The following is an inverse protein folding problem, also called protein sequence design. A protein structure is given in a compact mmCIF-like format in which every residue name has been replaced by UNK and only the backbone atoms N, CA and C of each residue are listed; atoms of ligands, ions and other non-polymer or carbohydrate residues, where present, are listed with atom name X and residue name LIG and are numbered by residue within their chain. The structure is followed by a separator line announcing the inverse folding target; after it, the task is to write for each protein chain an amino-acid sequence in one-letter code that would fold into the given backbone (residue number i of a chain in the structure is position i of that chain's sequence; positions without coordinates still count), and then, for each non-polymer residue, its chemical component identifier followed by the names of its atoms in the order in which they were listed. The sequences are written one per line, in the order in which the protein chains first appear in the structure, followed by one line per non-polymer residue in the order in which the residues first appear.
data_IF_463129662563
#
_entry.id   IF_463129662563
#
_cell.length_a   1.000
_cell.length_b   1.000
_cell.length_c   1.000
_cell.angle_alpha   90.00
_cell.angle_beta   90.00
_cell.angle_gamma   90.00
#
_symmetry.space_group_name_H-M   'P 1'
#
loop_
_entity.id
_entity.type
_entity.pdbx_description
1 polymer ?
#
# COMPACT_ATOMS: atom_id res chain seq x y z
N UNK A 1 61.32 13.74 13.48
CA UNK A 1 62.26 13.26 13.90
C UNK A 1 62.12 11.38 14.27
N UNK A 2 62.87 10.72 13.42
CA UNK A 2 63.60 10.01 13.40
C UNK A 2 64.61 9.62 14.63
N UNK A 3 64.56 8.46 14.98
CA UNK A 3 65.12 7.11 14.19
C UNK A 3 65.06 5.73 14.98
N UNK A 4 65.04 4.58 14.20
CA UNK A 4 65.68 3.42 14.33
C UNK A 4 67.25 3.03 14.49
N UNK A 5 67.92 2.55 15.10
CA UNK A 5 69.14 1.81 14.81
C UNK A 5 68.95 0.56 16.32
N UNK A 6 69.11 -0.67 15.62
CA UNK A 6 70.07 -1.53 14.89
C UNK A 6 71.25 -1.85 15.79
N UNK A 7 71.37 -3.36 15.53
CA UNK A 7 72.96 -4.04 15.81
C UNK A 7 73.44 -4.09 17.03
N UNK A 8 73.80 -5.63 17.10
CA UNK A 8 73.97 -6.76 17.11
C UNK A 8 75.51 -7.09 17.42
N UNK A 9 75.32 -8.84 18.12
CA UNK A 9 76.01 -10.03 18.06
C UNK A 9 77.73 -9.68 19.26
N UNK A 10 78.11 -10.57 19.38
CA UNK A 10 79.62 -11.40 19.01
C UNK A 10 79.84 -11.26 20.37
N UNK A 11 81.02 -11.68 21.61
CA UNK A 11 81.04 -13.14 21.58
C UNK A 11 82.22 -13.73 22.35
N UNK A 12 82.24 -14.85 22.50
CA UNK A 12 83.28 -15.85 23.41
C UNK A 12 84.45 -15.29 24.57
N UNK A 13 84.36 -16.63 25.16
CA UNK A 13 85.83 -17.72 25.84
C UNK A 13 86.38 -16.70 27.21
N UNK A 14 85.75 -17.93 27.49
CA UNK A 14 87.56 -18.25 28.82
C UNK A 14 87.37 -19.66 29.16
N UNK A 15 88.28 -20.26 28.26
CA UNK A 15 88.79 -21.84 28.68
C UNK A 15 89.58 -21.88 29.83
N UNK A 16 89.89 -22.33 30.77
CA UNK A 16 90.82 -23.81 31.00
C UNK A 16 90.65 -24.45 32.46
N UNK A 17 90.23 -25.54 32.36
CA UNK A 17 91.00 -26.93 32.12
C UNK A 17 91.43 -27.02 33.61
N UNK A 18 91.16 -27.99 34.56
CA UNK A 18 91.91 -28.85 35.51
C UNK A 18 91.64 -30.28 35.10
N UNK A 19 92.00 -30.97 34.91
CA UNK A 19 92.34 -32.68 34.73
C UNK A 19 92.89 -33.59 35.90
N UNK A 20 91.65 -34.18 35.67
CA UNK A 20 92.30 -35.98 35.50
C UNK A 20 92.26 -37.08 37.24
N UNK A 21 91.55 -38.08 37.14
CA UNK A 21 91.68 -38.99 37.87
C UNK A 21 90.66 -39.93 38.24
N UNK A 22 90.09 -40.88 37.36
CA UNK A 22 90.47 -41.96 37.47
C UNK A 22 89.85 -42.91 36.69
N UNK A 23 90.25 -44.27 35.92
CA UNK A 23 88.99 -45.12 35.52
C UNK A 23 88.44 -45.89 36.67
N UNK A 24 87.62 -47.27 36.15
CA UNK A 24 87.57 -47.82 35.10
C UNK A 24 86.13 -48.28 35.32
N UNK A 25 85.63 -48.39 33.74
CA UNK A 25 85.07 -49.87 33.54
C UNK A 25 83.66 -50.15 32.42
N UNK A 26 84.07 -50.82 31.37
CA UNK A 26 83.68 -50.68 30.24
C UNK A 26 82.85 -52.34 29.84
N UNK A 27 81.86 -52.04 28.85
CA UNK A 27 81.11 -53.44 28.14
C UNK A 27 79.91 -53.54 29.47
N UNK A 28 78.54 -53.61 28.49
CA UNK A 28 77.93 -54.19 27.48
C UNK A 28 76.50 -53.33 27.08
N UNK A 29 76.81 -53.25 25.66
CA UNK A 29 76.31 -53.96 24.32
C UNK A 29 75.14 -54.11 24.49
N UNK A 30 74.02 -53.24 23.50
CA UNK A 30 73.10 -53.76 22.46
C UNK A 30 72.19 -55.25 23.16
N UNK A 31 71.08 -55.45 23.74
CA UNK A 31 69.98 -56.29 23.59
C UNK A 31 68.67 -55.92 24.35
N UNK A 32 67.88 -55.12 24.31
CA UNK A 32 66.59 -55.36 24.18
C UNK A 32 65.36 -54.71 23.20
N UNK A 33 65.45 -55.24 22.22
CA UNK A 33 64.87 -53.86 21.15
C UNK A 33 64.02 -55.25 20.54
N UNK A 34 63.65 -56.40 21.09
CA UNK A 34 62.64 -57.46 20.37
C UNK A 34 61.18 -58.13 21.06
N UNK A 35 60.64 -57.72 21.35
CA UNK A 35 59.21 -57.75 22.02
C UNK A 35 58.79 -56.10 22.62
N UNK A 36 58.36 -55.45 21.52
CA UNK A 36 57.03 -54.79 21.87
C UNK A 36 56.02 -54.66 20.94
N UNK A 37 55.01 -55.66 21.92
CA UNK A 37 53.53 -55.36 21.04
C UNK A 37 52.98 -54.47 21.25
N UNK A 38 52.39 -54.10 19.73
CA UNK A 38 51.90 -52.88 19.55
C UNK A 38 50.88 -52.81 20.50
N UNK A 39 50.58 -51.40 20.86
CA UNK A 39 49.30 -50.83 21.91
C UNK A 39 47.97 -50.81 20.79
N UNK A 40 46.96 -51.05 21.51
CA UNK A 40 45.63 -51.38 20.27
C UNK A 40 44.66 -50.57 21.42
N UNK A 41 43.98 -50.10 20.55
CA UNK A 41 42.37 -49.21 21.07
C UNK A 41 41.58 -50.70 20.94
N UNK A 42 41.07 -50.93 22.01
CA UNK A 42 39.80 -51.86 22.57
C UNK A 42 38.41 -51.13 21.96
N UNK A 43 37.94 -51.73 21.64
CA UNK A 43 36.47 -51.81 21.15
C UNK A 43 35.36 -51.84 22.19
N UNK A 44 35.17 -50.81 22.66
CA UNK A 44 34.36 -51.12 23.58
C UNK A 44 32.67 -51.33 23.08
N UNK A 45 32.37 -52.93 23.86
CA UNK A 45 31.24 -53.15 23.41
C UNK A 45 30.52 -53.14 24.98
N UNK A 46 29.48 -52.12 25.07
CA UNK A 46 29.05 -52.23 26.17
C UNK A 46 28.97 -50.83 27.36
N UNK A 47 27.49 -49.61 26.88
CA UNK A 47 27.59 -48.68 27.38
C UNK A 47 26.51 -48.34 28.61
N UNK A 48 27.41 -49.51 29.76
CA UNK A 48 26.56 -49.54 30.81
C UNK A 48 27.46 -49.31 32.23
N UNK A 49 27.97 -48.17 32.28
CA UNK A 49 28.35 -48.07 33.95
C UNK A 49 28.40 -46.40 34.03
N UNK A 50 27.49 -45.59 35.09
CA UNK A 50 27.69 -44.24 34.72
C UNK A 50 27.65 -43.54 35.56
N UNK A 51 27.81 -42.18 34.91
CA UNK A 51 28.59 -40.80 35.71
C UNK A 51 28.14 -39.43 35.16
N UNK A 52 26.31 -39.56 35.73
CA UNK A 52 25.47 -38.72 34.91
C UNK A 52 26.15 -36.98 35.55
N UNK A 53 25.81 -36.22 34.28
CA UNK A 53 25.00 -34.93 34.80
C UNK A 53 24.47 -34.47 33.51
N UNK A 54 23.31 -33.89 32.95
CA UNK A 54 22.42 -32.92 32.54
C UNK A 54 21.60 -33.45 31.28
N UNK A 55 20.53 -32.42 31.13
CA UNK A 55 19.58 -32.34 30.52
C UNK A 55 19.21 -32.99 29.12
N UNK A 56 18.99 -34.07 28.68
CA UNK A 56 18.13 -34.34 27.07
C UNK A 56 17.26 -33.21 26.87
N UNK A 57 17.52 -32.24 25.70
CA UNK A 57 15.83 -31.92 25.12
C UNK A 57 16.69 -31.64 23.78
N UNK A 58 16.45 -32.55 22.45
CA UNK A 58 16.36 -32.40 21.47
C UNK A 58 15.25 -33.68 21.18
N UNK A 59 14.20 -33.46 20.29
CA UNK A 59 13.20 -34.11 20.14
C UNK A 59 13.74 -34.60 18.53
N UNK A 60 13.35 -35.67 18.36
CA UNK A 60 13.70 -36.66 17.30
C UNK A 60 12.81 -35.82 15.87
N UNK A 61 13.68 -35.67 15.02
CA UNK A 61 13.07 -35.78 13.46
C UNK A 61 13.59 -36.98 13.06
N UNK A 62 12.01 -37.71 12.51
CA UNK A 62 12.90 -39.06 11.78
C UNK A 62 12.73 -38.50 10.11
N UNK A 63 13.22 -38.68 9.62
CA UNK A 63 13.72 -38.47 7.82
C UNK A 63 13.38 -39.92 7.07
N UNK A 64 12.14 -40.30 6.40
CA UNK A 64 12.07 -41.18 5.28
C UNK A 64 12.41 -40.46 3.95
N UNK A 65 13.01 -41.68 3.29
CA UNK A 65 13.44 -41.76 2.05
C UNK A 65 12.94 -39.96 0.98
N UNK A 66 13.53 -39.47 0.77
CA UNK A 66 13.26 -38.80 -0.91
C UNK A 66 14.74 -39.46 -1.49
N UNK A 67 13.84 -39.76 -2.77
CA UNK A 67 15.39 -39.70 -4.10
C UNK A 67 15.30 -38.26 -4.81
N UNK A 68 16.36 -37.99 -4.81
CA UNK A 68 16.80 -36.81 -5.62
C UNK A 68 17.53 -37.25 -7.10
N UNK A 69 16.58 -37.06 -8.48
CA UNK A 69 17.31 -37.00 -9.59
C UNK A 69 18.77 -36.49 -9.85
N UNK A 70 18.97 -36.95 -10.84
CA UNK A 70 20.67 -36.87 -11.13
C UNK A 70 20.47 -36.06 -12.06
N UNK A 71 21.44 -34.92 -12.10
CA UNK A 71 22.26 -34.18 -13.60
C UNK A 71 22.48 -32.68 -13.68
N UNK A 72 23.87 -32.66 -13.98
CA UNK A 72 24.99 -32.04 -14.39
C UNK A 72 25.98 -31.10 -14.19
N UNK A 73 26.70 -31.10 -13.79
CA UNK A 73 28.11 -30.57 -14.80
C UNK A 73 29.65 -31.06 -14.22
N UNK A 74 30.25 -31.64 -15.32
CA UNK A 74 31.36 -32.23 -14.99
C UNK A 74 32.63 -30.78 -15.05
N UNK A 75 33.49 -30.96 -14.63
CA UNK A 75 34.63 -30.87 -14.93
C UNK A 75 35.90 -31.94 -14.61
N UNK A 76 36.31 -33.03 -15.80
CA UNK A 76 37.21 -33.77 -15.36
C UNK A 76 38.80 -33.75 -15.44
N UNK A 77 39.17 -34.73 -14.78
CA UNK A 77 40.91 -34.93 -15.10
C UNK A 77 41.73 -34.09 -14.30
N UNK A 78 42.56 -34.49 -13.12
CA UNK A 78 43.56 -35.46 -12.94
C UNK A 78 43.69 -36.76 -12.47
N UNK A 79 44.41 -37.89 -12.72
CA UNK A 79 44.48 -39.42 -12.47
C UNK A 79 45.85 -39.27 -11.43
N UNK A 80 46.01 -39.62 -9.69
CA UNK A 80 47.18 -39.85 -9.05
C UNK A 80 46.57 -40.86 -8.05
N UNK A 81 46.72 -41.94 -8.35
CA UNK A 81 46.51 -42.96 -7.73
C UNK A 81 47.11 -43.14 -6.53
N UNK A 82 46.22 -43.15 -5.24
CA UNK A 82 46.56 -42.98 -3.86
C UNK A 82 45.15 -43.89 -3.40
N UNK A 83 45.38 -45.21 -3.02
CA UNK A 83 44.06 -45.95 -2.28
C UNK A 83 43.96 -45.37 -1.00
N UNK A 84 43.11 -44.18 -0.82
CA UNK A 84 43.02 -43.69 0.79
C UNK A 84 42.44 -44.77 1.01
N UNK A 85 42.85 -44.99 2.62
CA UNK A 85 42.41 -45.61 4.02
C UNK A 85 41.44 -45.15 4.17
N UNK A 86 40.27 -43.81 3.39
CA UNK A 86 39.17 -43.25 4.25
C UNK A 86 37.67 -43.82 4.60
N UNK A 87 37.87 -44.89 3.89
CA UNK A 87 36.33 -46.01 3.58
C UNK A 87 36.05 -46.95 5.27
N UNK A 88 36.86 -46.65 6.33
CA UNK A 88 36.58 -47.19 7.84
C UNK A 88 37.23 -45.84 8.57
N UNK A 89 36.94 -44.70 8.52
CA UNK A 89 37.46 -43.69 9.51
C UNK A 89 35.51 -43.84 10.08
N UNK A 90 36.27 -43.38 11.93
CA UNK A 90 34.72 -42.99 12.53
C UNK A 90 34.60 -41.14 11.94
N UNK A 91 33.33 -41.48 11.76
CA UNK A 91 32.69 -39.78 11.62
C UNK A 91 31.83 -39.50 12.42
N UNK A 92 32.37 -38.53 13.46
CA UNK A 92 31.35 -37.27 13.98
C UNK A 92 30.62 -36.65 13.89
N UNK A 93 29.46 -36.09 13.71
CA UNK A 93 29.06 -34.45 13.24
C UNK A 93 28.70 -33.47 14.50
N UNK A 94 29.02 -32.66 14.79
CA UNK A 94 28.92 -31.40 15.52
C UNK A 94 28.33 -30.15 14.92
N UNK A 95 28.05 -29.31 15.71
CA UNK A 95 27.65 -27.83 14.84
C UNK A 95 28.69 -27.00 15.59
N UNK A 96 28.70 -25.82 15.13
CA UNK A 96 29.80 -25.05 15.52
C UNK A 96 28.61 -24.27 16.73
N UNK A 97 29.68 -23.88 18.09
CA UNK A 97 28.97 -24.04 19.50
C UNK A 97 29.75 -25.02 20.57
N UNK A 98 29.45 -26.26 19.67
CA UNK A 98 29.85 -27.50 20.63
C UNK A 98 31.11 -27.54 20.43
N UNK A 99 31.16 -28.22 22.09
CA UNK A 99 31.91 -28.79 23.01
C UNK A 99 32.45 -30.10 22.41
N UNK A 100 33.80 -30.02 21.36
CA UNK A 100 34.09 -31.74 21.27
C UNK A 100 35.01 -31.80 22.66
N UNK A 101 34.75 -33.22 23.01
CA UNK A 101 36.19 -33.61 24.02
C UNK A 101 36.19 -35.16 23.63
N UNK A 102 37.33 -35.48 23.47
CA UNK A 102 37.74 -37.00 23.25
C UNK A 102 38.18 -37.29 24.99
N UNK A 103 37.98 -38.79 25.38
CA UNK A 103 38.34 -39.68 26.50
C UNK A 103 38.71 -40.91 25.82
N UNK A 104 39.75 -41.08 25.32
CA UNK A 104 40.31 -42.55 25.04
C UNK A 104 41.34 -43.27 25.75
N UNK A 105 40.26 -44.31 25.38
CA UNK A 105 40.63 -45.57 26.60
C UNK A 105 41.74 -46.67 25.62
N UNK A 106 43.01 -46.63 26.32
CA UNK A 106 43.90 -47.36 25.47
C UNK A 106 44.42 -49.00 26.69
N UNK A 107 44.97 -49.99 25.87
CA UNK A 107 45.32 -51.06 27.14
C UNK A 107 46.67 -51.19 27.08
N UNK A 108 47.86 -51.02 27.77
CA UNK A 108 49.03 -51.52 27.51
C UNK A 108 49.13 -53.06 27.90
N UNK A 109 49.73 -54.03 27.36
CA UNK A 109 50.07 -55.27 27.87
C UNK A 109 51.13 -55.62 29.01
N UNK A 110 52.02 -54.19 29.04
CA UNK A 110 53.48 -54.08 30.02
C UNK A 110 52.77 -53.53 30.73
N UNK A 111 51.99 -53.10 30.76
CA UNK A 111 51.47 -52.24 32.11
C UNK A 111 52.28 -51.00 32.18
N UNK A 112 52.49 -50.37 31.04
CA UNK A 112 53.37 -48.94 31.38
C UNK A 112 52.02 -47.92 31.20
N UNK A 113 52.38 -46.57 31.38
CA UNK A 113 51.60 -45.79 31.06
C UNK A 113 51.18 -44.81 30.10
N UNK A 114 50.28 -44.79 29.09
CA UNK A 114 49.95 -44.58 28.04
C UNK A 114 49.89 -43.01 28.47
N UNK A 115 50.58 -42.32 27.44
CA UNK A 115 50.46 -40.75 27.30
C UNK A 115 49.60 -40.79 25.56
N UNK A 116 48.72 -39.74 25.96
CA UNK A 116 47.73 -39.50 24.38
C UNK A 116 47.60 -37.89 24.39
N UNK A 117 47.97 -37.55 22.87
CA UNK A 117 48.18 -36.69 22.41
C UNK A 117 47.30 -36.50 21.36
N UNK A 118 47.04 -35.46 20.63
CA UNK A 118 46.11 -34.90 19.83
C UNK A 118 46.43 -34.15 18.99
N UNK A 119 46.27 -34.63 17.63
CA UNK A 119 46.27 -33.05 16.63
C UNK A 119 45.36 -32.23 16.21
N UNK A 120 45.20 -30.53 15.73
CA UNK A 120 45.04 -30.30 15.38
C UNK A 120 42.93 -30.46 14.89
N UNK A 121 42.25 -30.00 15.38
CA UNK A 121 41.89 -28.60 15.60
C UNK A 121 42.10 -28.86 17.38
N UNK A 122 41.85 -29.98 17.93
CA UNK A 122 42.03 -30.12 19.42
C UNK A 122 42.98 -29.69 19.96
N UNK A 123 42.74 -29.18 21.87
CA UNK A 123 44.03 -29.04 22.55
C UNK A 123 44.44 -29.96 22.98
N UNK A 124 45.32 -29.99 24.00
CA UNK A 124 46.57 -31.15 24.86
C UNK A 124 45.58 -31.76 25.39
N UNK A 125 44.42 -31.47 25.75
CA UNK A 125 43.35 -32.01 26.59
C UNK A 125 42.62 -33.10 25.86
N UNK A 126 42.53 -32.60 24.39
CA UNK A 126 41.82 -33.77 23.73
C UNK A 126 40.57 -32.97 23.83
N UNK A 127 40.36 -31.49 23.70
CA UNK A 127 39.24 -30.85 23.80
C UNK A 127 39.45 -29.57 22.43
N UNK A 128 38.13 -29.39 22.11
CA UNK A 128 37.87 -28.47 21.01
C UNK A 128 36.42 -27.28 21.30
N UNK A 129 36.72 -26.10 21.45
CA UNK A 129 34.96 -25.33 21.51
C UNK A 129 35.21 -25.12 20.37
N UNK A 130 34.17 -25.55 19.26
CA UNK A 130 33.84 -24.65 17.89
C UNK A 130 33.11 -23.67 18.19
N UNK A 131 34.00 -22.35 17.14
CA UNK A 131 33.36 -21.18 17.10
C UNK A 131 32.59 -20.45 15.72
N UNK A 132 32.18 -19.83 15.48
CA UNK A 132 31.52 -19.30 14.11
C UNK A 132 32.56 -19.03 12.98
N UNK A 133 32.38 -19.66 11.94
CA UNK A 133 33.41 -19.52 11.01
C UNK A 133 34.14 -21.17 10.89
N UNK A 134 33.88 -22.20 11.90
CA UNK A 134 35.00 -23.63 12.14
C UNK A 134 34.09 -24.52 11.07
N UNK A 135 32.60 -24.33 10.70
CA UNK A 135 32.17 -25.09 9.46
C UNK A 135 32.90 -25.64 8.92
N UNK A 136 32.95 -26.98 8.60
CA UNK A 136 34.24 -28.11 7.66
C UNK A 136 34.31 -29.22 7.68
N UNK A 137 34.88 -29.75 7.21
CA UNK A 137 35.48 -31.25 7.58
C UNK A 137 37.39 -31.46 7.86
N UNK A 138 37.58 -32.16 9.43
CA UNK A 138 38.67 -32.09 9.89
C UNK A 138 38.58 -33.34 9.96
N UNK A 139 40.25 -33.66 9.49
CA UNK A 139 40.08 -35.23 10.49
C UNK A 139 41.26 -34.90 11.40
N UNK A 140 40.95 -35.24 12.46
CA UNK A 140 42.19 -35.39 13.77
C UNK A 140 42.68 -37.05 13.65
N UNK A 141 44.04 -37.04 14.42
CA UNK A 141 44.34 -38.10 14.62
C UNK A 141 44.81 -38.02 16.46
N UNK A 142 44.20 -39.42 17.18
CA UNK A 142 44.53 -39.26 18.67
C UNK A 142 45.92 -40.32 18.27
N UNK A 143 46.96 -40.33 19.19
CA UNK A 143 47.77 -41.02 19.53
C UNK A 143 48.49 -41.40 20.84
N UNK A 144 48.07 -42.58 20.93
CA UNK A 144 48.47 -43.32 22.14
C UNK A 144 50.12 -43.82 21.73
N UNK A 145 50.64 -43.20 23.28
CA UNK A 145 51.87 -44.04 23.21
C UNK A 145 52.57 -44.25 24.45
N UNK A 146 53.24 -45.73 25.21
CA UNK A 146 54.05 -45.97 26.15
C UNK A 146 55.36 -45.43 26.54
N UNK A 147 55.24 -44.49 25.53
CA UNK A 147 57.15 -43.59 25.79
C UNK A 147 58.21 -45.02 24.49
N UNK A 148 57.62 -45.81 24.07
CA UNK A 148 58.39 -47.20 23.30
C UNK A 148 58.09 -46.68 21.65
N UNK A 149 56.55 -47.52 21.66
CA UNK A 149 55.56 -47.48 20.71
C UNK A 149 54.56 -46.28 20.52
N UNK A 150 54.11 -46.07 19.14
CA UNK A 150 52.83 -45.57 19.42
C UNK A 150 51.38 -45.87 18.26
N UNK A 151 50.73 -45.89 18.56
CA UNK A 151 49.03 -45.98 17.62
C UNK A 151 48.45 -45.29 17.40
N UNK A 152 47.81 -45.19 16.10
CA UNK A 152 47.13 -44.00 16.02
C UNK A 152 45.45 -43.97 15.42
N UNK A 153 44.95 -43.33 15.75
CA UNK A 153 43.02 -43.48 15.71
C UNK A 153 42.93 -42.22 14.52
N UNK A 154 42.67 -42.16 13.31
CA UNK A 154 42.06 -41.41 12.54
C UNK A 154 40.66 -41.10 12.70
N UNK A 155 39.90 -39.91 12.96
CA UNK A 155 38.59 -39.21 13.14
C UNK A 155 38.20 -38.22 12.21
N UNK A 156 36.97 -38.60 11.66
CA UNK A 156 36.38 -37.41 10.69
C UNK A 156 35.78 -36.51 11.59
N UNK A 157 36.06 -35.73 11.33
CA UNK A 157 35.07 -34.45 12.21
C UNK A 157 34.32 -33.58 11.31
N UNK A 158 32.43 -33.49 10.97
CA UNK A 158 32.53 -32.66 10.52
C UNK A 158 31.20 -31.94 11.38
N UNK A 159 31.74 -30.51 11.05
CA UNK A 159 31.34 -29.45 11.79
C UNK A 159 29.86 -28.76 10.76
N UNK A 160 29.17 -28.46 11.28
CA UNK A 160 27.84 -28.18 10.65
C UNK A 160 27.84 -26.74 10.95
N UNK A 161 27.47 -25.74 10.42
CA UNK A 161 27.49 -24.56 10.14
C UNK A 161 26.06 -24.49 11.58
N UNK A 162 26.13 -23.11 12.27
CA UNK A 162 25.12 -22.83 13.16
C UNK A 162 24.31 -22.33 12.62
N UNK A 163 23.07 -22.10 12.65
CA UNK A 163 21.71 -21.10 11.26
C UNK A 163 22.02 -19.94 12.12
N UNK A 164 21.87 -18.45 10.98
CA UNK A 164 21.71 -17.77 10.91
C UNK A 164 21.05 -16.73 10.18
N UNK A 165 20.03 -15.88 11.07
CA UNK A 165 18.86 -15.47 10.43
C UNK A 165 19.22 -14.30 9.45
N UNK A 166 18.14 -14.40 8.53
CA UNK A 166 18.15 -13.52 7.43
C UNK A 166 18.48 -11.87 7.45
N UNK A 167 18.87 -11.48 6.55
CA UNK A 167 18.46 -9.48 7.34
C UNK A 167 18.14 -9.06 5.22
N UNK A 168 17.58 -8.22 6.04
CA UNK A 168 16.67 -7.52 5.01
C UNK A 168 17.81 -6.34 4.77
N UNK A 169 17.78 -5.72 3.94
CA UNK A 169 18.55 -4.02 3.06
C UNK A 169 17.53 -4.03 1.89
N UNK A 170 17.95 -2.15 2.00
CA UNK A 170 16.43 -1.70 0.50
C UNK A 170 15.42 -1.72 1.27
N UNK A 171 15.20 -1.21 2.42
CA UNK A 171 13.76 -1.14 2.74
C UNK A 171 13.61 0.26 3.70
N UNK A 172 12.91 1.47 2.87
CA UNK A 172 12.89 2.78 3.82
C UNK A 172 11.58 3.30 3.79
N UNK A 173 11.33 3.99 4.52
CA UNK A 173 9.96 5.08 4.98
C UNK A 173 9.63 5.49 3.37
N UNK A 174 8.24 5.59 3.07
CA UNK A 174 7.98 6.14 1.54
C UNK A 174 7.07 7.30 1.78
N UNK A 175 6.63 7.79 0.88
CA UNK A 175 5.50 8.84 0.98
C UNK A 175 4.96 8.96 -0.81
N UNK A 176 3.49 8.64 -0.61
CA UNK A 176 2.86 8.70 -1.98
C UNK A 176 1.79 9.33 -2.13
N UNK A 177 1.15 9.43 -3.07
CA UNK A 177 -0.04 9.92 -3.33
C UNK A 177 -1.25 8.87 -3.51
N UNK A 178 -3.10 9.40 -3.35
CA UNK A 178 -3.43 8.40 -3.45
C UNK A 178 -3.61 7.83 -4.88
N UNK A 179 -4.36 6.77 -5.33
CA UNK A 179 -4.12 6.65 -6.71
C UNK A 179 -2.93 5.81 -7.50
N UNK A 180 -1.53 5.62 -6.55
CA UNK A 180 -0.36 5.26 -6.92
C UNK A 180 -0.30 3.63 -6.41
N UNK A 181 0.19 3.06 -7.06
CA UNK A 181 0.88 1.54 -6.31
C UNK A 181 2.00 1.90 -5.69
N UNK A 182 1.94 1.42 -4.70
CA UNK A 182 3.44 1.21 -3.52
C UNK A 182 4.05 -0.33 -4.44
N UNK A 183 5.10 -0.28 -4.37
CA UNK A 183 5.77 -1.81 -4.34
C UNK A 183 7.46 -2.30 -3.73
N UNK A 184 7.32 -2.92 -2.71
CA UNK A 184 8.27 -3.12 -1.98
C UNK A 184 9.27 -4.05 -2.68
N UNK A 185 10.59 -3.88 -2.50
CA UNK A 185 11.24 -4.46 -3.36
C UNK A 185 12.81 -4.95 -2.20
N UNK A 186 12.18 -5.35 -1.14
CA UNK A 186 13.46 -5.57 -0.16
C UNK A 186 14.71 -6.45 -0.46
N UNK A 187 15.78 -5.98 -0.20
CA UNK A 187 16.61 -7.14 -0.57
C UNK A 187 17.56 -7.55 0.43
N UNK A 188 16.68 -8.92 0.16
CA UNK A 188 17.15 -10.46 1.17
C UNK A 188 18.58 -10.96 0.64
N UNK A 189 19.29 -11.13 1.89
CA UNK A 189 20.56 -12.46 2.11
C UNK A 189 20.32 -13.40 3.44
N UNK A 190 20.85 -14.45 3.22
CA UNK A 190 20.91 -15.41 4.22
C UNK A 190 22.05 -15.68 4.04
N UNK A 191 22.71 -16.43 4.97
CA UNK A 191 24.31 -16.66 5.62
C UNK A 191 24.69 -17.65 5.30
N UNK A 192 23.66 -18.91 5.45
CA UNK A 192 23.49 -20.44 5.41
C UNK A 192 23.05 -20.88 4.12
N UNK A 193 22.65 -19.57 3.22
CA UNK A 193 22.05 -20.03 2.03
C UNK A 193 21.20 -20.80 1.78
N UNK A 194 20.14 -20.43 2.78
CA UNK A 194 18.80 -21.18 2.68
C UNK A 194 17.82 -20.80 1.85
N UNK A 195 16.61 -21.27 1.56
CA UNK A 195 15.99 -20.42 0.95
C UNK A 195 15.06 -19.90 1.74
N UNK A 196 14.68 -18.39 1.71
CA UNK A 196 14.22 -17.49 2.47
C UNK A 196 12.48 -17.16 1.87
N UNK A 197 11.46 -17.19 2.93
CA UNK A 197 10.18 -16.71 2.75
C UNK A 197 9.91 -15.45 2.88
N UNK A 198 9.37 -14.53 1.70
CA UNK A 198 9.29 -12.66 2.60
C UNK A 198 7.39 -12.78 2.79
N UNK A 199 7.21 -11.99 4.16
CA UNK A 199 6.05 -11.96 4.52
C UNK A 199 5.88 -10.60 4.42
N UNK A 200 4.59 -9.95 3.85
CA UNK A 200 4.58 -8.21 4.26
C UNK A 200 3.40 -8.48 5.07
N UNK A 201 2.65 -7.44 6.00
CA UNK A 201 1.92 -7.18 6.66
C UNK A 201 0.99 -6.70 5.38
N UNK A 202 -0.28 -5.82 6.01
CA UNK A 202 -1.39 -5.11 5.55
C UNK A 202 -0.60 -3.92 5.33
N UNK A 203 -1.20 -2.94 4.44
CA UNK A 203 -2.06 -3.12 3.64
C UNK A 203 -1.61 -4.28 2.38
N UNK A 204 -0.56 -4.64 2.70
CA UNK A 204 0.37 -4.96 1.39
C UNK A 204 -0.60 -6.42 1.07
N UNK A 205 -0.42 -6.94 -0.23
CA UNK A 205 -0.41 -8.39 -0.70
C UNK A 205 1.05 -8.95 -0.50
N UNK A 206 0.13 -10.60 -1.05
CA UNK A 206 1.76 -10.87 -0.73
C UNK A 206 3.39 -10.88 -2.07
N UNK A 207 3.28 -10.29 -2.33
CA UNK A 207 4.05 -9.83 -3.84
C UNK A 207 4.44 -8.46 -3.27
N UNK A 208 4.06 -8.04 -2.44
CA UNK A 208 4.92 -6.60 -1.52
C UNK A 208 4.20 -5.47 -2.18
N UNK A 209 3.21 -5.78 -2.85
CA UNK A 209 2.47 -4.65 -3.62
C UNK A 209 1.01 -3.95 -3.25
N UNK A 210 0.78 -2.85 -3.13
CA UNK A 210 -0.69 -2.06 -2.40
C UNK A 210 -0.63 -1.13 -3.40
N UNK A 211 -1.87 -1.08 -4.11
CA UNK A 211 -2.68 -0.18 -4.93
C UNK A 211 -3.34 1.16 -3.72
N UNK A 212 -3.07 1.68 -4.19
CA UNK A 212 -3.83 3.17 -2.76
C UNK A 212 -5.26 3.32 -3.44
N UNK A 213 -5.99 3.93 -2.85
CA UNK A 213 -7.33 4.39 -3.39
C UNK A 213 -7.67 5.36 -2.60
N UNK A 214 -8.17 6.34 -3.19
CA UNK A 214 -8.70 8.17 -2.54
C UNK A 214 -9.60 7.97 -1.04
N UNK A 215 -9.68 6.72 -0.68
CA UNK A 215 -9.82 6.52 0.43
C UNK A 215 -8.61 5.79 1.62
N UNK A 216 -7.34 5.92 1.01
CA UNK A 216 -6.41 5.66 1.78
C UNK A 216 -5.29 6.79 2.37
N UNK A 217 -5.63 7.82 2.17
CA UNK A 217 -4.80 8.82 3.03
C UNK A 217 -4.54 8.78 4.00
N UNK A 218 -3.42 8.71 4.94
CA UNK A 218 -2.80 8.49 6.22
C UNK A 218 -1.65 7.78 6.07
N UNK A 219 -1.21 7.74 7.57
CA UNK A 219 -0.19 6.88 7.67
C UNK A 219 0.01 5.72 8.26
N UNK A 220 0.55 4.41 7.64
CA UNK A 220 0.38 3.33 7.63
C UNK A 220 1.78 2.73 8.12
N UNK A 221 1.87 1.55 9.05
CA UNK A 221 2.94 1.09 9.34
C UNK A 221 2.79 -0.61 9.08
N UNK A 222 3.93 -0.46 8.26
CA UNK A 222 4.33 -1.97 7.36
C UNK A 222 5.68 -2.66 7.92
N UNK A 223 5.13 -4.15 8.07
CA UNK A 223 5.79 -5.17 8.29
C UNK A 223 6.54 -5.48 7.08
N UNK A 224 8.13 -5.95 7.53
CA UNK A 224 8.39 -7.19 6.13
C UNK A 224 9.20 -8.14 6.89
N UNK A 225 8.50 -9.63 7.49
CA UNK A 225 9.16 -10.65 8.07
C UNK A 225 10.19 -11.22 6.83
N UNK A 226 11.27 -11.57 6.73
CA UNK A 226 11.68 -12.94 6.08
C UNK A 226 12.77 -14.24 7.06
N UNK A 227 11.88 -14.97 6.62
CA UNK A 227 11.91 -16.56 7.63
C UNK A 227 13.22 -17.28 6.49
N UNK A 228 14.14 -17.92 7.33
CA UNK A 228 14.91 -19.41 6.31
C UNK A 228 13.94 -20.44 7.23
N UNK A 229 12.74 -20.43 7.88
CA UNK A 229 12.09 -21.81 8.50
C UNK A 229 12.64 -22.39 9.29
N UNK A 230 13.81 -21.85 10.10
CA UNK A 230 14.37 -22.13 11.27
C UNK A 230 14.44 -20.54 12.58
N UNK A 231 14.73 -19.47 11.60
CA UNK A 231 14.79 -18.32 12.25
C UNK A 231 14.05 -17.41 11.34
N UNK A 232 13.62 -16.08 11.74
CA UNK A 232 13.24 -14.83 11.00
C UNK A 232 13.47 -13.17 11.54
N UNK A 233 13.63 -12.31 10.99
CA UNK A 233 13.63 -11.44 10.65
C UNK A 233 12.92 -10.30 10.58
N UNK A 234 12.31 -9.32 11.25
CA UNK A 234 11.27 -8.33 10.54
C UNK A 234 11.75 -6.93 10.57
N UNK A 235 11.51 -5.99 9.78
CA UNK A 235 11.77 -4.62 9.70
C UNK A 235 10.50 -4.13 9.16
N UNK A 236 10.38 -2.63 10.26
CA UNK A 236 8.98 -1.92 10.24
C UNK A 236 9.31 -0.53 9.21
N UNK A 237 8.25 -0.38 8.45
CA UNK A 237 8.52 0.70 7.98
C UNK A 237 7.11 1.82 7.92
N UNK A 238 7.33 3.44 7.64
CA UNK A 238 6.34 4.02 7.32
C UNK A 238 6.36 4.44 6.36
N UNK A 239 4.89 4.37 5.97
CA UNK A 239 4.15 4.83 4.77
C UNK A 239 3.35 5.71 5.03
N UNK A 240 3.19 6.93 4.17
CA UNK A 240 2.27 8.29 4.11
C UNK A 240 1.88 8.27 2.83
N UNK A 241 0.29 8.05 3.00
CA UNK A 241 -0.46 8.62 1.62
C UNK A 241 -0.78 9.90 1.77
N UNK A 242 -0.58 10.59 1.04
CA UNK A 242 -0.74 12.03 0.69
C UNK A 242 -2.41 12.06 0.08
N UNK A 243 -3.45 13.22 0.79
CA UNK A 243 -4.49 12.97 -0.11
C UNK A 243 -4.66 13.68 -1.51
N UNK A 244 -5.06 13.05 -2.44
CA UNK A 244 -5.60 13.97 -3.95
C UNK A 244 -7.12 14.30 -4.19
N UNK A 245 -7.08 15.70 -4.36
CA UNK A 245 -8.13 16.20 -4.22
C UNK A 245 -9.20 15.74 -4.93
N UNK A 246 -10.58 15.82 -4.82
CA UNK A 246 -11.22 15.58 -5.71
C UNK A 246 -12.25 16.37 -6.07
N UNK A 247 -13.07 16.96 -7.08
CA UNK A 247 -13.70 18.02 -7.29
C UNK A 247 -15.22 17.34 -6.73
N UNK A 248 -16.25 18.08 -6.26
CA UNK A 248 -17.19 18.25 -5.89
C UNK A 248 -18.23 17.35 -6.86
N UNK A 249 -19.05 16.65 -6.71
CA UNK A 249 -19.58 16.19 -7.87
C UNK A 249 -21.50 17.23 -7.39
N UNK A 250 -21.83 17.86 -8.40
CA UNK A 250 -22.65 18.68 -8.73
C UNK A 250 -24.00 17.76 -9.68
N UNK A 251 -25.54 17.51 -8.74
CA UNK A 251 -26.26 16.97 -9.35
C UNK A 251 -26.83 17.49 -10.42
N UNK A 252 -27.47 17.04 -11.34
CA UNK A 252 -27.71 17.23 -12.13
C UNK A 252 -29.40 18.47 -12.14
N UNK A 253 -29.43 19.98 -12.46
CA UNK A 253 -30.20 20.62 -12.17
C UNK A 253 -31.62 20.48 -13.07
N UNK A 254 -32.55 20.38 -12.38
CA UNK A 254 -33.42 20.72 -13.84
C UNK A 254 -34.01 21.94 -14.64
N UNK A 255 -34.44 22.34 -15.70
CA UNK A 255 -35.32 23.70 -16.19
C UNK A 255 -36.23 24.23 -15.30
N UNK A 256 -36.31 25.21 -14.98
CA UNK A 256 -37.08 25.62 -14.47
C UNK A 256 -37.85 27.00 -15.32
N UNK A 257 -39.43 26.56 -15.07
CA UNK A 257 -40.30 27.59 -16.29
C UNK A 257 -41.13 28.60 -15.24
N UNK A 258 -41.22 30.02 -15.21
CA UNK A 258 -41.95 30.74 -14.23
C UNK A 258 -42.38 31.66 -15.27
N UNK A 259 -43.20 32.75 -14.41
CA UNK A 259 -44.06 33.82 -15.29
C UNK A 259 -43.19 35.29 -14.47
N UNK A 260 -43.29 36.02 -15.89
CA UNK A 260 -42.88 37.64 -14.89
C UNK A 260 -43.08 38.07 -13.41
N UNK A 261 -42.40 38.47 -12.71
CA UNK A 261 -42.83 38.81 -11.45
C UNK A 261 -42.09 37.58 -10.18
N UNK A 262 -41.95 36.50 -10.42
CA UNK A 262 -41.81 35.41 -9.87
C UNK A 262 -40.24 35.66 -9.49
N UNK A 263 -40.10 34.91 -7.93
CA UNK A 263 -38.92 35.02 -7.63
C UNK A 263 -38.47 33.61 -8.21
N UNK A 264 -37.24 33.44 -8.83
CA UNK A 264 -36.45 32.44 -9.41
C UNK A 264 -35.50 31.88 -8.29
N UNK A 265 -35.73 30.61 -7.57
CA UNK A 265 -34.62 30.11 -7.15
C UNK A 265 -33.61 28.71 -7.72
N UNK A 266 -33.09 29.06 -7.80
CA UNK A 266 -31.84 27.51 -7.77
C UNK A 266 -31.05 27.04 -6.51
N UNK A 267 -31.67 25.68 -5.71
CA UNK A 267 -31.52 24.94 -4.74
C UNK A 267 -29.88 24.21 -5.17
N UNK A 268 -29.26 23.99 -5.27
CA UNK A 268 -28.22 23.37 -5.86
C UNK A 268 -27.90 21.94 -4.89
N UNK A 269 -27.55 20.51 -5.25
CA UNK A 269 -26.65 19.61 -4.17
C UNK A 269 -25.43 19.38 -4.66
N UNK A 270 -24.51 19.28 -4.32
CA UNK A 270 -23.31 18.37 -4.68
C UNK A 270 -22.66 17.62 -3.08
N UNK A 271 -22.19 16.57 -4.01
CA UNK A 271 -21.79 16.01 -2.61
C UNK A 271 -19.82 16.16 -3.18
N UNK A 272 -19.19 16.28 -2.22
CA UNK A 272 -17.57 16.03 -2.30
C UNK A 272 -17.70 14.86 -1.61
N UNK A 273 -16.33 13.97 -2.00
CA UNK A 273 -15.71 12.48 -1.74
C UNK A 273 -15.09 12.42 -0.46
N UNK A 274 -14.28 13.44 -0.66
CA UNK A 274 -13.39 13.84 0.47
C UNK A 274 -13.51 14.58 1.55
N UNK A 275 -14.80 15.02 1.54
CA UNK A 275 -15.71 15.77 2.68
C UNK A 275 -15.22 17.19 2.68
N UNK A 276 -14.74 17.80 1.91
CA UNK A 276 -14.21 18.82 2.19
C UNK A 276 -15.57 20.49 1.85
N UNK A 277 -15.96 20.90 2.23
CA UNK A 277 -16.32 22.49 2.42
C UNK A 277 -16.83 22.71 0.72
N UNK A 278 -17.91 22.84 0.55
CA UNK A 278 -18.44 22.79 -1.12
C UNK A 278 -19.25 24.24 -0.76
N UNK A 279 -18.29 25.35 -2.06
CA UNK A 279 -19.18 27.02 -2.21
C UNK A 279 -19.70 26.34 -3.55
N UNK A 280 -20.92 27.28 -2.70
CA UNK A 280 -21.74 27.31 -4.68
C UNK A 280 -21.77 28.96 -5.36
N UNK A 281 -21.52 29.20 -7.05
CA UNK A 281 -21.48 30.25 -7.47
C UNK A 281 -22.55 29.90 -8.63
N UNK A 282 -23.35 31.52 -8.96
CA UNK A 282 -24.43 31.30 -9.52
C UNK A 282 -23.60 32.44 -10.71
N UNK A 283 -24.08 32.15 -12.48
CA UNK A 283 -23.80 33.46 -13.18
C UNK A 283 -25.08 34.07 -13.44
N UNK A 284 -25.14 35.26 -14.10
CA UNK A 284 -26.18 35.61 -14.39
C UNK A 284 -27.59 35.17 -15.20
N UNK A 285 -28.62 35.28 -14.83
CA UNK A 285 -29.06 36.50 -14.04
C UNK A 285 -29.07 36.22 -12.70
N UNK A 286 -28.78 35.07 -12.39
CA UNK A 286 -28.95 35.08 -10.26
C UNK A 286 -28.07 36.29 -9.70
N UNK A 287 -28.35 36.16 -8.34
CA UNK A 287 -27.38 36.55 -7.55
C UNK A 287 -26.58 35.49 -6.80
N UNK A 288 -25.67 35.93 -5.98
CA UNK A 288 -24.81 35.13 -5.04
C UNK A 288 -25.49 33.75 -3.54
N UNK A 289 -27.05 34.06 -3.83
CA UNK A 289 -28.26 33.20 -3.08
C UNK A 289 -28.57 32.65 -3.76
N UNK A 290 -28.47 32.32 -5.28
CA UNK A 290 -29.32 31.74 -6.29
C UNK A 290 -30.22 32.13 -6.77
N UNK A 291 -30.77 33.36 -6.38
CA UNK A 291 -31.84 34.24 -6.64
C UNK A 291 -32.08 35.01 -7.75
N UNK A 292 -33.19 34.91 -8.59
CA UNK A 292 -33.82 35.94 -9.37
C UNK A 292 -35.14 36.48 -9.09
N UNK A 293 -35.56 37.97 -9.11
CA UNK A 293 -36.82 38.18 -8.90
C UNK A 293 -36.97 38.87 -10.66
N UNK A 294 -37.77 37.83 -11.49
CA UNK A 294 -37.67 38.66 -12.46
C UNK A 294 -38.85 39.39 -13.20
N UNK A 295 -38.74 40.38 -13.86
CA UNK A 295 -39.57 41.70 -14.34
C UNK A 295 -40.00 41.38 -15.63
N UNK A 296 -40.83 42.28 -16.24
CA UNK A 296 -41.45 42.40 -17.29
C UNK A 296 -40.46 42.03 -18.57
N UNK A 297 -39.14 43.13 -18.59
CA UNK A 297 -38.35 42.60 -19.64
C UNK A 297 -37.63 41.47 -19.30
N UNK A 298 -37.86 40.39 -18.83
CA UNK A 298 -37.11 38.80 -18.83
C UNK A 298 -37.58 38.32 -19.43
N UNK A 299 -38.73 37.98 -20.12
CA UNK A 299 -39.32 37.51 -20.48
C UNK A 299 -38.11 37.28 -22.20
N UNK A 300 -38.39 35.54 -21.80
CA UNK A 300 -37.41 34.50 -22.72
C UNK A 300 -36.79 33.61 -22.38
N UNK A 301 -35.72 33.07 -22.74
CA UNK A 301 -34.85 31.85 -22.39
C UNK A 301 -33.61 32.15 -21.98
N UNK A 302 -33.22 31.86 -20.89
CA UNK A 302 -32.05 31.88 -20.32
C UNK A 302 -31.36 30.59 -20.19
N UNK A 303 -29.84 30.86 -19.88
CA UNK A 303 -29.02 29.40 -19.63
C UNK A 303 -28.38 30.13 -18.32
N UNK A 304 -28.01 29.74 -17.26
CA UNK A 304 -27.97 29.89 -15.79
C UNK A 304 -26.80 28.55 -15.92
N UNK A 305 -25.58 29.26 -15.53
CA UNK A 305 -24.34 28.30 -15.36
C UNK A 305 -23.99 28.12 -13.38
N UNK A 306 -24.02 26.90 -12.57
CA UNK A 306 -24.28 26.41 -11.26
C UNK A 306 -22.78 25.83 -11.49
N UNK A 307 -22.29 26.60 -10.17
CA UNK A 307 -20.50 25.95 -10.09
C UNK A 307 -20.63 25.48 -8.27
N UNK A 308 -20.06 24.22 -7.94
CA UNK A 308 -19.87 23.85 -7.02
C UNK A 308 -18.18 23.76 -7.13
N UNK A 309 -17.78 24.18 -5.86
CA UNK A 309 -16.39 24.09 -5.55
C UNK A 309 -15.71 23.60 -4.36
N UNK A 310 -14.71 23.30 -3.91
CA UNK A 310 -14.17 23.04 -2.88
C UNK A 310 -13.08 23.85 -2.53
N UNK A 311 -12.69 24.91 -3.39
CA UNK A 311 -11.55 25.89 -3.22
C UNK A 311 -10.38 25.56 -4.25
N UNK A 312 -10.19 24.10 -4.49
CA UNK A 312 -8.90 24.00 -5.51
C UNK A 312 -9.83 23.47 -6.83
N UNK A 313 -10.76 22.67 -7.01
CA UNK A 313 -11.30 21.88 -7.90
C UNK A 313 -13.24 21.93 -7.89
N UNK A 314 -13.23 22.12 -9.22
CA UNK A 314 -15.04 22.36 -9.18
C UNK A 314 -15.86 21.50 -10.13
N UNK A 315 -16.90 21.68 -10.18
CA UNK A 315 -17.44 20.52 -10.86
C UNK A 315 -18.83 21.97 -11.46
N UNK A 316 -19.71 21.94 -12.55
CA UNK A 316 -20.05 22.87 -13.35
C UNK A 316 -21.22 22.73 -13.75
N UNK A 317 -22.69 22.92 -13.52
CA UNK A 317 -23.60 22.61 -14.74
C UNK A 317 -24.67 23.86 -14.82
N UNK A 318 -25.68 23.15 -16.33
CA UNK A 318 -26.06 24.28 -16.69
C UNK A 318 -27.84 24.16 -16.59
N UNK A 319 -28.55 25.41 -16.56
CA UNK A 319 -29.76 25.26 -16.07
C UNK A 319 -30.71 25.71 -16.97
N UNK A 320 -31.60 25.62 -17.63
CA UNK A 320 -32.41 26.25 -18.96
C UNK A 320 -33.54 27.01 -17.95
N UNK A 321 -33.80 28.35 -18.14
CA UNK A 321 -34.65 28.77 -17.63
C UNK A 321 -35.55 29.40 -18.75
N UNK A 322 -37.05 29.40 -18.67
CA UNK A 322 -38.29 30.62 -19.51
C UNK A 322 -38.92 30.84 -18.12
N UNK A 323 -39.02 32.25 -18.64
CA UNK A 323 -39.21 33.07 -17.83
C UNK A 323 -40.39 33.46 -19.15
N UNK A 324 -41.98 32.81 -18.97
CA UNK A 324 -43.67 34.14 -19.84
C UNK A 324 -44.01 34.99 -19.12
N UNK A 325 -44.70 35.90 -20.18
CA UNK A 325 -45.67 36.65 -19.48
C UNK A 325 -46.30 36.10 -18.53
N UNK A 326 -46.53 37.35 -17.26
CA UNK A 326 -47.91 36.99 -17.12
C UNK A 326 -49.33 37.65 -17.82
N UNK A 327 -50.19 36.43 -17.75
CA UNK A 327 -51.45 36.95 -18.38
C UNK A 327 -51.77 38.54 -18.57
N UNK A 328 -51.94 38.81 -19.68
CA UNK A 328 -52.33 40.53 -20.05
C UNK A 328 -54.16 40.17 -20.32
N UNK A 329 -54.56 41.26 -20.46
CA UNK A 329 -56.35 41.33 -20.55
C UNK A 329 -55.96 41.70 -22.19
N UNK A 330 -57.30 41.83 -22.52
CA UNK A 330 -57.59 41.75 -23.65
C UNK A 330 -57.60 43.19 -24.29
N UNK A 331 -57.16 44.04 -25.47
CA UNK A 331 -57.05 45.10 -25.49
C UNK A 331 -58.28 45.62 -26.66
N UNK A 332 -59.27 46.26 -26.29
CA UNK A 332 -60.20 46.94 -26.45
C UNK A 332 -59.80 48.67 -27.65
N UNK A 333 -60.05 48.46 -28.92
CA UNK A 333 -60.39 49.61 -29.40
C UNK A 333 -61.45 50.19 -30.08
N UNK A 334 -62.24 50.80 -30.02
CA UNK A 334 -63.60 51.19 -30.29
C UNK A 334 -63.51 52.63 -30.61
N UNK A 335 -63.98 53.13 -31.80
CA UNK A 335 -64.31 54.80 -32.53
C UNK A 335 -65.67 54.85 -31.88
N UNK A 336 -66.34 56.55 -31.63
CA UNK A 336 -67.16 57.13 -31.03
C UNK A 336 -68.27 56.93 -32.34
N UNK A 337 -69.54 56.27 -32.09
CA UNK A 337 -70.28 56.12 -33.14
C UNK A 337 -71.39 57.39 -32.86
N UNK A 338 -72.33 57.64 -33.92
CA UNK A 338 -73.34 58.61 -34.03
C UNK A 338 -74.14 57.60 -34.50
N UNK A 339 -75.56 58.20 -33.83
CA UNK A 339 -77.25 57.32 -34.63
C UNK A 339 -78.08 58.30 -34.38
N UNK A 340 -78.92 58.46 -35.10
CA UNK A 340 -80.47 58.72 -35.03
C UNK A 340 -81.19 58.36 -34.29
N UNK A 341 -82.13 58.86 -33.96
CA UNK A 341 -83.63 57.84 -32.81
C UNK A 341 -84.41 57.35 -33.41
N UNK A 342 -84.99 56.02 -33.25
CA UNK A 342 -85.47 55.13 -34.09
C UNK A 342 -84.83 54.45 -34.74
N UNK A 343 -83.10 54.56 -34.93
CA UNK A 343 -82.54 53.57 -35.70
C UNK A 343 -81.42 52.65 -34.41
N UNK A 344 -81.46 51.56 -35.41
CA UNK A 344 -79.91 50.59 -34.90
C UNK A 344 -79.18 50.97 -34.60
N UNK A 345 -78.33 51.48 -33.85
CA UNK A 345 -76.92 52.00 -33.24
C UNK A 345 -75.90 50.12 -32.92
N UNK A 346 -74.84 50.11 -33.51
CA UNK A 346 -73.98 49.04 -33.67
C UNK A 346 -72.99 49.45 -33.23
N UNK A 347 -72.11 48.64 -32.04
CA UNK A 347 -70.81 48.90 -31.68
C UNK A 347 -70.26 47.97 -31.88
N UNK A 348 -69.13 48.23 -32.70
CA UNK A 348 -68.14 47.21 -33.67
C UNK A 348 -66.53 47.72 -32.72
N UNK A 349 -66.15 46.84 -31.94
CA UNK A 349 -65.23 47.35 -30.97
C UNK A 349 -64.14 46.05 -32.29
N UNK A 350 -62.87 46.45 -31.89
CA UNK A 350 -61.57 45.67 -32.70
C UNK A 350 -61.04 45.27 -31.17
N UNK A 351 -61.10 44.09 -30.79
CA UNK A 351 -60.53 43.17 -29.33
C UNK A 351 -58.96 42.22 -29.88
N UNK A 352 -58.60 42.77 -29.06
CA UNK A 352 -57.45 41.78 -29.46
C UNK A 352 -56.75 41.46 -28.00
N UNK A 353 -56.38 40.12 -28.19
CA UNK A 353 -55.71 39.38 -26.86
C UNK A 353 -53.95 39.33 -27.30
N UNK A 354 -53.21 39.93 -26.40
CA UNK A 354 -51.62 39.86 -26.82
C UNK A 354 -51.43 38.15 -26.54
N UNK A 355 -51.66 37.50 -26.11
CA UNK A 355 -51.29 35.97 -25.83
C UNK A 355 -52.54 35.13 -27.02
N UNK A 356 -52.95 35.76 -27.43
CA UNK A 356 -54.04 35.36 -28.48
C UNK A 356 -54.92 33.74 -27.54
N UNK A 357 -55.29 34.95 -26.59
CA UNK A 357 -56.54 33.92 -25.82
C UNK A 357 -57.63 34.30 -26.02
N UNK A 358 -59.08 33.37 -26.10
CA UNK A 358 -59.89 33.49 -26.44
C UNK A 358 -60.64 34.65 -25.33
N UNK A 359 -61.82 35.75 -25.72
CA UNK A 359 -62.46 36.20 -24.96
C UNK A 359 -63.74 36.54 -24.43
N UNK A 360 -64.63 37.12 -23.93
CA UNK A 360 -65.90 37.36 -23.69
C UNK A 360 -66.34 38.73 -23.61
N UNK A 361 -67.31 39.04 -24.28
CA UNK A 361 -67.12 40.66 -23.97
C UNK A 361 -68.55 41.06 -23.93
N UNK A 362 -68.75 42.22 -22.58
CA UNK A 362 -70.73 42.87 -22.41
C UNK A 362 -70.16 44.24 -22.69
N UNK A 363 -71.43 44.42 -22.45
CA UNK A 363 -71.81 45.79 -22.84
C UNK A 363 -73.19 46.30 -21.43
N UNK A 364 -72.56 47.65 -21.02
CA UNK A 364 -73.37 48.44 -19.93
C UNK A 364 -74.67 48.56 -20.92
N UNK A 365 -75.70 48.99 -20.00
CA UNK A 365 -77.36 49.85 -21.02
C UNK A 365 -76.54 50.97 -21.37
N UNK A 366 -77.18 50.91 -22.58
CA UNK A 366 -78.33 51.06 -22.98
C UNK A 366 -78.35 49.63 -24.18
N UNK A 367 -76.81 48.92 -24.44
CA UNK A 367 -76.35 48.09 -25.08
C UNK A 367 -76.85 46.47 -24.99
N UNK A 368 -77.46 46.10 -26.25
CA UNK A 368 -77.68 44.31 -25.06
C UNK A 368 -76.34 44.04 -25.53
N UNK A 369 -76.12 42.06 -25.19
CA UNK A 369 -74.88 41.60 -25.21
C UNK A 369 -74.58 41.38 -26.94
N UNK A 370 -75.15 41.45 -27.83
CA UNK A 370 -75.13 41.69 -29.41
C UNK A 370 -73.69 42.90 -29.73
N UNK A 371 -73.84 43.76 -28.59
CA UNK A 371 -73.06 45.11 -29.03
C UNK A 371 -74.51 46.03 -29.92
N UNK A 372 -75.26 45.53 -29.69
CA UNK A 372 -76.98 46.59 -30.63
C UNK A 372 -77.74 47.49 -29.43
N UNK A 373 -77.88 48.50 -29.76
CA UNK A 373 -79.20 49.25 -29.42
C UNK A 373 -80.24 49.73 -30.48
N UNK A 374 -81.40 48.73 -30.24
CA UNK A 374 -82.54 50.21 -30.90
C UNK A 374 -83.04 51.00 -30.17
N UNK A 375 -82.75 52.48 -31.00
CA UNK A 375 -82.83 53.51 -30.36
C UNK A 375 -84.74 53.67 -30.01
N UNK A 376 -85.52 54.71 -29.44
CA UNK A 376 -86.26 54.89 -29.45
C UNK A 376 -86.70 56.56 -29.63
N UNK A 377 -87.80 57.33 -29.53
CA UNK A 377 -87.78 58.46 -29.86
C UNK A 377 -87.77 59.71 -28.70
N UNK A 378 -87.25 59.34 -27.24
CA UNK A 378 -86.88 59.88 -26.76
C UNK A 378 -85.61 59.50 -25.81
N UNK A 379 -84.50 59.13 -26.67
CA UNK A 379 -82.99 58.56 -27.21
C UNK A 379 -82.14 59.43 -27.49
N UNK A 380 -82.60 60.59 -27.61
CA UNK A 380 -81.82 62.00 -28.06
C UNK A 380 -80.54 62.50 -26.99
N UNK A 381 -79.45 62.22 -26.83
CA UNK A 381 -78.25 62.29 -26.22
C UNK A 381 -77.04 61.95 -26.30
N UNK A 382 -75.87 62.24 -25.43
CA UNK A 382 -74.85 61.40 -25.14
C UNK A 382 -74.84 60.47 -24.11
N UNK A 383 -74.45 59.31 -24.78
CA UNK A 383 -74.60 58.18 -23.65
C UNK A 383 -72.92 57.57 -23.78
N UNK A 384 -72.53 57.01 -22.36
CA UNK A 384 -71.15 56.61 -22.24
C UNK A 384 -71.55 55.56 -21.79
N UNK A 385 -71.10 54.44 -23.20
CA UNK A 385 -71.12 52.77 -22.74
C UNK A 385 -69.80 52.47 -22.65
N UNK A 386 -69.77 51.50 -21.58
CA UNK A 386 -68.38 50.81 -21.04
C UNK A 386 -68.45 49.69 -21.58
N UNK A 387 -67.70 49.06 -22.39
CA UNK A 387 -67.14 47.74 -23.15
C UNK A 387 -65.94 47.03 -21.72
N UNK A 388 -66.50 45.52 -21.62
CA UNK A 388 -65.77 44.82 -21.20
C UNK A 388 -64.79 43.98 -21.30
N UNK A 389 -64.05 43.32 -21.61
CA UNK A 389 -63.61 42.27 -22.46
C UNK A 389 -62.82 41.04 -21.21
N UNK A 390 -62.84 40.46 -21.09
CA UNK A 390 -62.62 39.28 -20.10
C UNK A 390 -61.95 38.17 -20.59
N UNK A 391 -60.82 37.57 -21.20
CA UNK A 391 -59.56 36.41 -21.37
C UNK A 391 -60.31 35.02 -20.73
N UNK A 392 -59.90 33.78 -21.33
CA UNK A 392 -60.37 32.74 -20.62
C UNK A 392 -59.62 32.67 -19.12
N UNK A 393 -58.28 33.44 -19.43
CA UNK A 393 -57.57 33.21 -17.93
C UNK A 393 -57.74 33.73 -16.92
N UNK A 394 -58.64 34.47 -16.97
CA UNK A 394 -59.22 35.73 -16.22
C UNK A 394 -58.79 37.26 -15.74
N UNK A 395 -57.81 37.13 -17.17
CA UNK A 395 -57.82 38.84 -17.13
C UNK A 395 -58.73 40.11 -17.97
N UNK A 396 -59.03 41.13 -17.28
CA UNK A 396 -59.89 42.01 -17.97
C UNK A 396 -59.43 43.51 -18.04
N UNK A 397 -60.07 43.68 -19.16
CA UNK A 397 -60.08 45.35 -19.59
C UNK A 397 -61.50 45.86 -20.03
N UNK A 398 -61.38 47.18 -19.47
CA UNK A 398 -62.25 47.79 -20.46
C UNK A 398 -62.25 49.06 -21.10
N UNK A 399 -63.24 49.52 -21.80
CA UNK A 399 -62.86 50.87 -22.65
C UNK A 399 -64.40 51.33 -22.82
N UNK A 400 -64.46 52.74 -22.23
CA UNK A 400 -65.60 53.62 -22.59
C UNK A 400 -65.74 54.25 -23.92
N UNK A 401 -66.61 54.29 -24.63
CA UNK A 401 -67.19 55.29 -25.86
C UNK A 401 -68.49 56.08 -25.89
N UNK A 402 -68.20 57.23 -26.34
CA UNK A 402 -69.33 58.50 -26.50
C UNK A 402 -70.27 57.75 -27.39
N UNK A 403 -71.47 57.45 -27.45
CA UNK A 403 -72.85 57.55 -28.59
C UNK A 403 -73.58 58.35 -28.57
N UNK A 404 -73.67 59.42 -29.45
CA UNK A 404 -74.22 60.75 -29.18
C UNK A 404 -75.32 60.11 -30.36
N UNK A 405 -76.60 60.02 -30.05
CA UNK A 405 -78.08 59.88 -30.24
C UNK A 405 -78.57 61.27 -30.51
N UNK A 406 -78.73 61.59 -32.49
CA UNK A 406 -79.29 62.88 -32.97
C UNK A 406 -80.77 62.72 -32.54
N UNK A 407 -81.20 64.04 -32.19
CA UNK A 407 -83.29 63.88 -32.48
C UNK A 407 -83.38 63.74 -34.23
N UNK A 408 -84.90 63.35 -34.27
CA UNK A 408 -84.75 62.99 -35.69
C UNK A 408 -86.36 63.92 -36.26
#
# INVERSE_FOLDING_TARGET
MTKKSILLFLLVLSILLFTSACGSKFTTLIEDLSVASPTTFVPTSDPSQVGNSYVKVSGQINETNVSVETSPRQQEMSSGNEISEESGLEKKVYREGDIIAFDPIGVDPDGDIITYTYSRPLNSSGQWQTEIGDAGTYQITITASDGKTEVQKKVILLILSSNRAPSIDNLEDLTVAEGDIIALHPKVFDYNGDTVEIQYSKPFNNEGQWQTTYDDAGTYLAKVTVSDSVTSVEKQITIIVTNTDRAPVLDDIASITAVTGDTVQITPHAVDQDHDEIAYAFSDPFDAAGKWQTAEADVGTYTATVTATDGALFDKKTVAVVINHKNQAPVISVSTVRGQETEKIILAPTIVDPEGDSYTVTYNAPFAADGTWQTGYTDAGNYDVTITATDSNGAVSTATVRVEVLDK
#
